data_IF_335885355156
#
_entry.id   IF_335885355156
#
_cell.length_a   1.000
_cell.length_b   1.000
_cell.length_c   1.000
_cell.angle_alpha   90.00
_cell.angle_beta   90.00
_cell.angle_gamma   90.00
#
_symmetry.space_group_name_H-M   'P 1'
#
loop_
_entity.id
_entity.type
_entity.pdbx_description
1 polymer ?
#
# COMPACT_ATOMS: atom_id res chain seq x y z
N UNK A 1 -0.55 -7.49 50.73
CA UNK A 1 0.82 -7.06 50.05
C UNK A 1 0.37 -6.43 48.82
N UNK A 2 0.41 -4.68 48.52
CA UNK A 2 -0.11 -4.44 47.01
C UNK A 2 1.02 -4.84 46.17
N UNK A 3 0.81 -5.32 44.94
CA UNK A 3 1.21 -5.23 43.46
C UNK A 3 2.16 -4.16 43.48
N UNK A 4 2.89 -3.98 43.24
CA UNK A 4 3.56 -2.85 42.87
C UNK A 4 3.37 -2.52 40.79
N UNK A 5 2.96 -1.64 40.42
CA UNK A 5 2.55 -1.01 39.34
C UNK A 5 3.46 -1.65 38.46
N UNK A 6 3.11 -2.98 36.92
CA UNK A 6 4.29 -3.49 36.32
C UNK A 6 5.14 -2.50 36.21
N UNK A 7 6.24 -2.20 35.98
CA UNK A 7 7.02 -0.95 35.07
C UNK A 7 6.69 -1.19 33.55
N UNK A 8 6.15 0.31 32.80
CA UNK A 8 5.81 0.22 31.72
C UNK A 8 7.19 -0.54 31.27
N UNK A 9 6.84 -1.65 29.95
CA UNK A 9 7.80 -1.78 28.90
C UNK A 9 8.65 -0.78 27.76
N UNK A 10 10.14 -1.15 27.98
CA UNK A 10 10.40 -0.04 27.42
C UNK A 10 9.97 0.29 25.79
N UNK A 11 10.10 1.33 25.50
CA UNK A 11 9.61 1.68 23.94
C UNK A 11 10.72 0.96 23.08
N UNK A 12 10.14 0.22 22.02
CA UNK A 12 10.07 -1.08 20.83
C UNK A 12 11.31 0.07 20.22
N UNK A 13 12.27 -0.31 19.75
CA UNK A 13 13.59 0.35 18.81
C UNK A 13 12.92 -0.03 17.33
N UNK A 14 11.99 -0.71 17.30
CA UNK A 14 11.65 -1.26 15.84
C UNK A 14 10.27 -1.68 15.96
N UNK A 15 9.49 -1.40 14.77
CA UNK A 15 8.13 -2.58 14.88
C UNK A 15 7.96 -2.80 12.56
N UNK A 16 7.37 -3.74 12.95
CA UNK A 16 6.99 -4.06 11.75
C UNK A 16 5.23 -4.01 11.20
N UNK A 17 5.51 -3.27 10.12
CA UNK A 17 4.65 -2.78 9.01
C UNK A 17 4.31 -3.62 7.91
N UNK A 18 2.86 -4.30 7.54
CA UNK A 18 2.89 -5.05 6.40
C UNK A 18 1.78 -4.18 5.55
N UNK A 19 2.44 -4.24 3.96
CA UNK A 19 1.52 -2.93 2.94
C UNK A 19 0.94 -3.91 2.05
N UNK A 20 -0.06 -3.77 1.54
CA UNK A 20 -0.54 -4.67 0.63
C UNK A 20 -1.32 -3.44 -0.11
N UNK A 21 -1.66 -3.68 -1.46
CA UNK A 21 -1.75 -3.37 -2.64
C UNK A 21 -3.63 -2.94 -1.91
N UNK A 22 -3.87 -3.15 -3.63
CA UNK A 22 -5.25 -2.62 -4.17
C UNK A 22 -6.56 -3.78 -3.17
N UNK A 23 -7.43 -3.67 -2.49
CA UNK A 23 -8.53 -4.13 -1.96
C UNK A 23 -9.19 -3.94 -2.59
N UNK A 24 -10.30 -4.60 -2.81
CA UNK A 24 -12.02 -4.11 -3.48
C UNK A 24 -12.86 -4.84 -2.73
N UNK A 25 -13.60 -4.64 -1.20
CA UNK A 25 -14.68 -5.98 -1.01
C UNK A 25 -16.35 -5.45 -1.84
N UNK A 26 -16.01 -4.81 -3.12
CA UNK A 26 -16.86 -4.92 -3.66
C UNK A 26 -17.08 -5.90 -4.41
N UNK A 27 -18.10 -5.34 -5.66
CA UNK A 27 -18.61 -6.82 -7.15
C UNK A 27 -18.54 -8.46 -6.57
N UNK A 28 -18.29 -9.22 -6.91
CA UNK A 28 -18.28 -10.35 -6.66
C UNK A 28 -17.86 -10.81 -5.29
N UNK A 29 -17.16 -10.38 -4.70
CA UNK A 29 -16.37 -10.47 -2.94
C UNK A 29 -17.63 -9.94 -2.29
N UNK A 30 -18.00 -8.64 -2.88
CA UNK A 30 -19.49 -7.94 -1.43
C UNK A 30 -20.05 -8.91 -1.53
N UNK A 31 -20.49 -9.49 -2.80
CA UNK A 31 -21.87 -10.42 -3.09
C UNK A 31 -21.27 -11.41 -2.09
N UNK A 32 -20.37 -12.30 -2.14
CA UNK A 32 -19.56 -13.13 -1.21
C UNK A 32 -20.29 -12.92 0.40
N UNK A 33 -19.41 -11.31 0.97
CA UNK A 33 -20.16 -10.89 2.06
C UNK A 33 -21.22 -10.52 1.85
N UNK A 34 -22.30 -10.30 1.59
CA UNK A 34 -23.35 -10.36 1.54
C UNK A 34 -24.09 -11.49 1.96
N UNK A 35 -23.45 -12.71 1.45
CA UNK A 35 -24.39 -14.47 1.63
C UNK A 35 -23.36 -14.96 2.97
N UNK A 36 -22.32 -14.61 3.06
CA UNK A 36 -21.64 -14.79 4.44
C UNK A 36 -21.02 -14.04 5.29
N UNK A 37 -21.19 -13.07 6.04
CA UNK A 37 -20.26 -11.73 6.56
C UNK A 37 -19.25 -12.40 7.19
N UNK A 38 -19.51 -13.93 7.68
CA UNK A 38 -18.07 -13.99 8.21
C UNK A 38 -17.27 -14.46 7.50
N UNK A 39 -17.27 -14.52 6.40
CA UNK A 39 -16.36 -14.81 5.28
C UNK A 39 -15.43 -13.85 5.14
N UNK A 40 -14.05 -14.79 5.37
CA UNK A 40 -12.84 -13.98 5.62
C UNK A 40 -11.54 -14.06 4.38
N UNK A 41 -11.57 -12.92 3.66
CA UNK A 41 -11.25 -12.71 2.80
C UNK A 41 -9.53 -12.78 2.54
N UNK A 42 -9.18 -12.96 3.86
CA UNK A 42 -7.56 -12.27 4.34
C UNK A 42 -7.35 -13.64 4.70
N UNK A 43 -7.60 -14.93 5.02
CA UNK A 43 -7.56 -16.10 5.80
C UNK A 43 -6.09 -16.80 4.87
N UNK A 44 -6.38 -16.57 4.14
CA UNK A 44 -4.87 -17.39 3.26
C UNK A 44 -3.63 -16.80 3.59
N UNK A 45 -3.96 -15.65 4.25
CA UNK A 45 -2.55 -14.05 4.30
C UNK A 45 -2.26 -13.96 6.04
N UNK A 46 -2.84 -14.81 6.87
CA UNK A 46 -3.34 -14.55 7.77
C UNK A 46 -1.81 -14.98 8.67
N UNK A 47 -0.97 -15.62 8.63
CA UNK A 47 0.11 -15.66 9.03
C UNK A 47 1.24 -14.43 8.91
N UNK A 48 1.56 -13.89 7.38
CA UNK A 48 1.96 -12.88 7.06
C UNK A 48 1.45 -11.48 7.57
N UNK A 49 0.25 -11.33 7.79
CA UNK A 49 -0.28 -10.75 8.74
C UNK A 49 -0.32 -10.76 10.18
N UNK A 50 0.17 -11.95 11.08
CA UNK A 50 0.47 -12.29 12.11
C UNK A 50 1.57 -11.61 12.75
N UNK A 51 2.55 -11.78 11.96
CA UNK A 51 4.31 -11.30 11.52
C UNK A 51 4.26 -9.20 11.48
N UNK A 52 2.90 -8.86 11.90
CA UNK A 52 3.22 -7.38 11.86
C UNK A 52 2.43 -6.74 12.75
N UNK A 53 3.37 -5.84 13.28
CA UNK A 53 2.47 -4.96 14.41
C UNK A 53 1.60 -4.08 14.08
N UNK A 54 1.33 -3.86 12.94
CA UNK A 54 0.52 -2.99 11.74
C UNK A 54 0.72 -3.19 10.58
N UNK A 55 -0.88 -3.23 9.97
CA UNK A 55 -1.09 -3.76 8.57
C UNK A 55 -1.83 -2.74 8.01
N UNK A 56 -1.54 -2.18 6.94
CA UNK A 56 -1.98 -1.24 5.52
C UNK A 56 -2.50 -1.87 4.84
N UNK A 57 -3.89 -1.44 3.77
CA UNK A 57 -4.19 -1.53 2.39
C UNK A 57 -4.77 -0.46 1.96
N UNK A 58 -4.75 -0.28 0.93
CA UNK A 58 -5.50 0.61 -0.12
C UNK A 58 -6.90 0.18 -0.11
N UNK A 59 -7.84 0.55 0.28
CA UNK A 59 -9.62 0.11 0.30
C UNK A 59 -10.03 0.95 -1.21
N UNK A 60 -10.28 0.09 -2.26
CA UNK A 60 -10.47 0.67 -3.52
C UNK A 60 -12.22 0.55 -3.82
N UNK A 61 -12.92 0.76 -2.62
CA UNK A 61 -14.45 0.92 -2.87
C UNK A 61 -14.91 1.25 -1.27
N UNK A 62 -15.87 2.46 -1.95
CA UNK A 62 -16.58 2.54 -0.66
C UNK A 62 -17.59 1.74 -0.06
N UNK A 63 -17.71 1.23 1.08
CA UNK A 63 -18.65 0.52 1.96
C UNK A 63 -19.72 1.13 2.38
N UNK A 64 -20.71 0.92 1.79
CA UNK A 64 -21.89 1.46 1.73
C UNK A 64 -22.82 0.04 1.82
N UNK A 65 -24.11 0.29 2.21
CA UNK A 65 -25.16 -1.14 1.99
C UNK A 65 -25.48 -1.29 0.53
N UNK A 66 -26.37 0.59 0.08
CA UNK A 66 -27.18 0.62 -1.28
C UNK A 66 -28.15 -0.29 -2.04
N UNK A 67 -28.29 -1.20 -0.63
CA UNK A 67 -29.52 -1.97 -0.89
C UNK A 67 -28.84 -3.47 -1.33
N UNK A 68 -28.05 -3.77 -1.07
CA UNK A 68 -27.37 -5.03 -1.34
C UNK A 68 -26.48 -5.07 -2.56
N UNK A 69 -26.89 -3.67 -3.29
CA UNK A 69 -25.98 -3.28 -4.90
C UNK A 69 -24.64 -3.76 -4.41
N UNK A 70 -23.49 -4.20 -4.62
CA UNK A 70 -22.00 -3.97 -4.76
C UNK A 70 -21.53 -3.43 -6.34
N UNK A 71 -21.91 -3.72 -7.38
CA UNK A 71 -21.27 -3.27 -8.47
C UNK A 71 -22.77 -2.39 -9.27
N UNK A 72 -22.78 -1.49 -10.23
CA UNK A 72 -23.35 -0.39 -10.59
C UNK A 72 -24.03 -1.29 -11.92
N UNK A 73 -25.21 -1.89 -11.82
CA UNK A 73 -25.81 -2.32 -13.17
C UNK A 73 -25.37 -2.13 -14.53
N UNK A 74 -25.47 -1.03 -14.28
CA UNK A 74 -25.33 -0.32 -16.00
C UNK A 74 -23.55 0.43 -15.76
N UNK A 75 -23.00 0.68 -15.09
CA UNK A 75 -21.91 1.33 -14.84
C UNK A 75 -20.37 0.31 -14.13
N UNK A 76 -20.12 -0.73 -14.53
CA UNK A 76 -19.61 -1.74 -14.13
C UNK A 76 -18.08 -1.33 -13.29
N UNK A 77 -17.64 0.25 -13.23
CA UNK A 77 -16.45 0.74 -12.95
C UNK A 77 -16.82 1.48 -11.53
N UNK A 78 -18.36 1.40 -11.29
CA UNK A 78 -18.87 2.08 -9.89
C UNK A 78 -19.10 0.99 -9.04
N UNK A 79 -18.67 0.86 -8.02
CA UNK A 79 -18.73 -0.55 -7.28
C UNK A 79 -18.43 0.36 -5.70
N UNK A 80 -19.00 -0.63 -4.65
CA UNK A 80 -19.38 -0.35 -3.51
C UNK A 80 -19.59 -2.09 -2.81
N UNK A 81 -18.63 -2.23 -1.46
CA UNK A 81 -19.05 -3.05 -0.87
C UNK A 81 -19.98 -3.19 0.33
N UNK A 82 -20.37 -3.86 1.17
CA UNK A 82 -21.27 -4.30 1.91
C UNK A 82 -20.54 -3.61 3.28
N UNK A 83 -21.50 -3.21 4.27
CA UNK A 83 -21.09 -3.01 5.43
C UNK A 83 -20.06 -3.95 6.44
N UNK A 84 -20.47 -5.15 6.19
CA UNK A 84 -19.68 -6.33 6.27
C UNK A 84 -18.01 -6.44 6.63
N UNK A 85 -17.96 -5.23 5.46
CA UNK A 85 -16.35 -5.41 4.39
C UNK A 85 -15.28 -4.72 5.74
N UNK A 86 -16.37 -3.49 6.32
CA UNK A 86 -15.37 -3.14 7.33
C UNK A 86 -15.20 -4.25 8.60
N UNK A 87 -16.31 -5.36 8.91
CA UNK A 87 -15.81 -6.30 9.70
C UNK A 87 -14.82 -7.18 9.64
N UNK A 88 -14.85 -7.27 8.16
CA UNK A 88 -13.37 -8.17 7.49
C UNK A 88 -12.37 -7.71 7.52
N UNK A 89 -12.36 -6.37 7.46
CA UNK A 89 -10.82 -5.76 7.41
C UNK A 89 -10.58 -5.58 9.24
N UNK A 90 -11.36 -5.74 10.18
CA UNK A 90 -11.44 -5.84 11.45
C UNK A 90 -10.84 -6.59 11.97
N UNK A 91 -11.49 -8.03 11.48
CA UNK A 91 -10.93 -9.29 11.67
C UNK A 91 -9.48 -9.65 11.18
N UNK A 92 -9.53 -9.62 10.02
CA UNK A 92 -8.13 -9.54 9.27
C UNK A 92 -7.33 -8.23 10.18
N UNK A 93 -7.34 -8.16 11.34
CA UNK A 93 -6.59 -6.69 11.88
C UNK A 93 -5.95 -5.46 10.87
N UNK A 94 -6.18 -5.01 10.24
CA UNK A 94 -6.05 -4.50 9.35
C UNK A 94 -5.96 -2.72 10.37
N UNK A 95 -4.74 -2.35 10.52
CA UNK A 95 -4.66 -1.26 11.16
C UNK A 95 -5.42 0.36 10.61
N UNK A 96 -5.02 -0.02 9.60
CA UNK A 96 -5.23 1.48 8.60
C UNK A 96 -5.37 1.17 7.36
N UNK A 97 -6.36 1.68 6.81
CA UNK A 97 -6.68 1.70 5.20
C UNK A 97 -6.47 2.98 4.70
N UNK A 98 -6.13 3.35 3.18
CA UNK A 98 -6.04 4.33 2.86
C UNK A 98 -7.44 4.05 1.84
N UNK A 99 -8.26 5.73 1.80
CA UNK A 99 -9.33 6.00 1.35
C UNK A 99 -8.86 7.33 0.03
N UNK A 100 -7.56 7.30 -0.34
CA UNK A 100 -7.31 8.56 -1.11
C UNK A 100 -7.13 7.88 -2.48
N UNK A 101 -8.03 7.47 -3.18
CA UNK A 101 -8.65 6.87 -4.18
C UNK A 101 -9.68 6.99 -5.18
N UNK A 102 -9.93 7.14 -6.37
CA UNK A 102 -10.71 7.35 -7.70
C UNK A 102 -11.91 6.86 -7.11
N UNK A 103 -12.19 5.82 -6.54
CA UNK A 103 -13.02 5.10 -6.32
C UNK A 103 -14.13 5.64 -4.90
N UNK A 104 -13.35 6.87 -4.23
CA UNK A 104 -14.12 7.01 -2.46
C UNK A 104 -15.33 8.44 -3.11
N UNK A 105 -15.70 8.36 -4.43
CA UNK A 105 -17.23 9.18 -4.82
C UNK A 105 -18.09 8.33 -5.59
N UNK A 106 -17.83 7.14 -5.88
CA UNK A 106 -18.61 6.00 -6.83
C UNK A 106 -20.21 6.40 -6.30
N UNK A 107 -20.88 5.85 -4.97
CA UNK A 107 -22.14 6.41 -4.82
C UNK A 107 -22.26 7.85 -4.25
N UNK A 108 -21.12 8.61 -4.32
CA UNK A 108 -21.27 9.88 -4.09
C UNK A 108 -21.32 10.06 -2.46
N UNK A 109 -21.25 11.35 -1.57
CA UNK A 109 -21.33 12.06 -0.74
C UNK A 109 -21.66 10.87 0.68
N UNK A 110 -23.45 10.34 0.37
CA UNK A 110 -23.93 9.36 1.33
C UNK A 110 -23.41 8.34 1.69
N UNK A 111 -22.65 7.62 0.44
CA UNK A 111 -21.96 6.07 0.98
C UNK A 111 -20.57 6.35 1.40
N UNK A 112 -19.52 7.78 0.82
CA UNK A 112 -18.73 8.25 1.14
C UNK A 112 -18.50 8.14 2.94
N UNK A 113 -19.65 9.12 3.27
CA UNK A 113 -20.39 9.14 4.89
C UNK A 113 -20.27 7.77 5.66
N UNK A 114 -21.19 7.31 5.41
CA UNK A 114 -21.50 5.64 5.31
C UNK A 114 -19.90 5.18 5.54
N UNK A 115 -19.31 4.67 4.20
CA UNK A 115 -17.73 4.64 4.23
C UNK A 115 -16.91 4.85 5.81
N UNK A 116 -17.03 6.01 6.03
CA UNK A 116 -15.93 6.44 6.87
C UNK A 116 -16.91 5.93 8.54
N UNK A 117 -18.15 5.79 8.43
CA UNK A 117 -19.27 5.71 9.95
C UNK A 117 -18.93 3.73 10.19
N UNK A 118 -18.69 3.23 9.44
CA UNK A 118 -18.53 1.29 9.29
C UNK A 118 -17.19 1.60 9.75
N UNK A 119 -16.02 2.06 9.02
CA UNK A 119 -14.55 1.71 9.73
C UNK A 119 -14.47 1.92 10.81
N UNK A 120 -15.01 3.40 11.32
CA UNK A 120 -15.06 3.83 12.64
C UNK A 120 -15.82 2.93 13.75
N UNK A 121 -16.85 2.50 13.21
CA UNK A 121 -17.19 1.19 14.54
C UNK A 121 -16.75 0.24 14.03
N UNK A 122 -16.05 -0.09 12.98
CA UNK A 122 -15.00 -1.49 13.26
C UNK A 122 -13.68 -1.15 13.60
N UNK A 123 -13.37 0.10 14.27
CA UNK A 123 -12.36 0.09 14.81
C UNK A 123 -11.03 0.41 14.07
N UNK A 124 -11.21 0.31 12.56
CA UNK A 124 -10.34 0.59 11.68
C UNK A 124 -9.60 1.97 11.44
N UNK A 125 -8.54 2.14 11.28
CA UNK A 125 -8.37 3.60 11.25
C UNK A 125 -8.14 3.96 9.90
N UNK A 126 -8.46 5.23 9.20
CA UNK A 126 -8.69 5.26 7.57
C UNK A 126 -7.92 6.91 7.72
N UNK A 127 -7.23 6.93 6.13
CA UNK A 127 -6.16 8.24 5.88
C UNK A 127 -6.55 8.39 4.54
N UNK A 128 -5.95 9.53 4.20
CA UNK A 128 -6.21 10.09 2.95
C UNK A 128 -7.96 10.50 2.60
N UNK A 129 -8.70 10.38 3.61
CA UNK A 129 -10.10 11.05 3.65
C UNK A 129 -10.76 11.47 4.56
N UNK A 130 -11.96 12.10 4.73
CA UNK A 130 -11.93 12.80 6.00
C UNK A 130 -13.25 14.03 6.08
N UNK A 131 -14.09 13.64 6.98
CA UNK A 131 -15.44 15.20 7.13
C UNK A 131 -15.18 15.86 6.78
N UNK A 132 -13.63 16.92 6.94
CA UNK A 132 -13.34 17.98 6.31
C UNK A 132 -11.67 17.52 5.93
N UNK A 133 -11.63 18.65 5.06
CA UNK A 133 -10.52 19.03 4.34
C UNK A 133 -8.78 18.89 5.23
N UNK A 134 -9.28 19.50 6.09
CA UNK A 134 -7.91 19.41 7.54
C UNK A 134 -7.67 18.23 7.17
N UNK A 135 -8.87 17.35 8.07
CA UNK A 135 -8.96 15.69 8.15
C UNK A 135 -8.24 15.12 7.12
N UNK A 136 -9.06 15.08 5.91
CA UNK A 136 -8.44 13.98 4.59
C UNK A 136 -7.06 14.16 4.11
N UNK A 137 -6.01 15.56 4.91
CA UNK A 137 -4.99 15.83 4.61
C UNK A 137 -3.86 15.75 5.33
N UNK A 138 -5.09 15.32 6.87
CA UNK A 138 -4.00 14.90 7.81
C UNK A 138 -3.37 13.40 8.41
N UNK A 139 -2.10 13.41 8.78
CA UNK A 139 -1.65 11.70 9.11
C UNK A 139 -3.18 11.42 10.28
N UNK A 140 -2.37 9.82 10.20
CA UNK A 140 -3.17 8.72 11.20
C UNK A 140 -1.39 8.78 11.57
N UNK A 141 -2.04 8.73 12.82
CA UNK A 141 -0.57 8.07 13.60
C UNK A 141 -0.79 7.08 14.49
N UNK A 142 -0.08 5.95 14.08
CA UNK A 142 -0.21 4.43 14.56
C UNK A 142 0.66 3.97 15.83
N UNK A 143 -0.05 3.79 17.15
CA UNK A 143 1.26 3.74 18.22
C UNK A 143 1.03 1.60 18.29
N UNK A 144 2.10 1.20 18.07
CA UNK A 144 2.04 0.09 18.90
C UNK A 144 3.69 -0.28 19.22
N UNK A 145 3.65 -0.78 20.80
CA UNK A 145 5.03 -1.19 21.57
C UNK A 145 5.82 0.18 21.87
N UNK A 146 5.39 1.27 22.01
CA UNK A 146 5.51 2.49 22.08
C UNK A 146 6.07 3.18 20.91
N UNK A 147 5.95 2.71 19.65
CA UNK A 147 6.96 3.61 18.57
C UNK A 147 5.40 4.04 17.56
N UNK A 148 5.95 5.39 17.16
CA UNK A 148 4.43 5.54 16.51
C UNK A 148 5.09 5.65 15.29
N UNK A 149 4.18 5.51 13.85
CA UNK A 149 4.25 5.57 12.91
C UNK A 149 2.94 6.69 11.82
N UNK A 150 3.14 7.90 11.76
CA UNK A 150 2.53 8.44 11.09
C UNK A 150 2.15 8.20 9.47
N UNK A 151 1.38 7.98 9.07
CA UNK A 151 0.66 7.73 7.64
C UNK A 151 0.27 8.50 6.82
N UNK A 152 0.23 9.21 5.44
CA UNK A 152 0.04 10.17 4.76
C UNK A 152 -0.54 9.59 3.68
N UNK A 153 -2.12 9.62 2.82
CA UNK A 153 -2.38 9.18 1.74
C UNK A 153 -3.24 10.38 1.05
N UNK A 154 -2.10 10.00 -0.70
CA UNK A 154 -2.67 10.95 -1.47
C UNK A 154 -3.54 10.60 -2.73
N UNK A 155 -4.39 11.04 -3.88
CA UNK A 155 -4.87 10.42 -4.72
C UNK A 155 -4.27 11.33 -5.96
N UNK A 156 -3.66 10.46 -7.10
CA UNK A 156 -3.38 11.52 -7.91
C UNK A 156 -4.33 10.97 -9.29
N UNK A 157 -5.61 10.75 -9.05
CA UNK A 157 -6.45 10.25 -10.22
C UNK A 157 -7.82 10.16 -9.95
N UNK A 158 -8.91 10.97 -10.22
CA UNK A 158 -10.41 10.69 -9.92
C UNK A 158 -11.07 10.58 -11.42
N UNK A 159 -12.17 9.46 -11.44
CA UNK A 159 -12.96 8.88 -12.05
C UNK A 159 -13.94 10.29 -12.60
N UNK A 160 -14.35 11.37 -12.23
CA UNK A 160 -15.06 12.55 -12.43
C UNK A 160 -14.37 13.58 -12.68
N UNK A 161 -13.34 13.37 -13.65
CA UNK A 161 -12.58 14.87 -14.26
C UNK A 161 -11.57 15.26 -13.10
N UNK A 162 -11.46 16.22 -13.04
CA UNK A 162 -10.36 16.56 -12.05
C UNK A 162 -11.08 16.88 -10.16
N UNK A 163 -10.20 16.33 -9.50
CA UNK A 163 -10.80 16.05 -7.97
C UNK A 163 -10.76 17.61 -7.29
N UNK A 164 -9.38 19.15 -8.18
CA UNK A 164 -9.98 20.26 -8.05
C UNK A 164 -10.95 20.38 -8.37
N UNK A 165 -11.67 20.42 -8.97
CA UNK A 165 -12.83 21.20 -9.42
C UNK A 165 -13.64 20.45 -8.87
N UNK A 166 -13.57 19.17 -8.13
CA UNK A 166 -14.81 18.63 -8.04
C UNK A 166 -15.32 18.62 -6.20
N UNK A 167 -16.31 18.42 -5.95
CA UNK A 167 -16.91 18.45 -4.52
C UNK A 167 -16.04 17.77 -3.50
N UNK A 168 -16.15 16.47 -4.29
CA UNK A 168 -15.09 15.83 -3.24
C UNK A 168 -13.85 16.21 -2.16
N UNK A 169 -13.01 17.21 -3.35
CA UNK A 169 -11.51 17.76 -2.81
C UNK A 169 -12.21 18.21 -1.42
N UNK A 170 -13.19 18.57 -0.82
CA UNK A 170 -13.51 18.99 0.77
C UNK A 170 -13.11 17.92 1.82
N UNK A 171 -13.67 16.76 1.21
CA UNK A 171 -13.25 15.03 1.70
C UNK A 171 -12.09 14.19 1.43
N UNK A 172 -11.55 14.43 0.33
CA UNK A 172 -10.50 13.29 -0.03
C UNK A 172 -9.15 14.05 -0.61
N UNK A 173 -7.87 13.60 -0.20
CA UNK A 173 -6.51 14.23 -0.35
C UNK A 173 -5.91 13.90 -1.80
N UNK A 174 -6.61 15.00 -2.20
CA UNK A 174 -5.08 15.38 -3.45
C UNK A 174 -4.02 14.59 -3.50
N UNK A 175 -3.29 14.50 -4.74
CA UNK A 175 -2.15 14.62 -4.68
C UNK A 175 -1.04 15.74 -5.40
N UNK A 176 -0.57 16.28 -4.73
CA UNK A 176 -0.25 17.66 -4.67
C UNK A 176 1.35 17.35 -4.39
N UNK A 177 2.84 17.81 -4.86
CA UNK A 177 3.99 17.90 -4.92
C UNK A 177 4.46 18.03 -3.52
N UNK A 178 4.43 19.76 -3.55
CA UNK A 178 5.18 20.60 -2.62
C UNK A 178 4.12 20.29 -1.19
N UNK A 179 3.23 20.42 -1.37
CA UNK A 179 1.61 20.23 -0.01
C UNK A 179 2.41 18.97 0.49
N UNK A 180 2.53 17.58 -0.06
CA UNK A 180 2.28 16.59 -0.13
C UNK A 180 3.96 16.13 0.98
N UNK A 181 5.44 16.99 0.59
CA UNK A 181 6.44 17.11 0.95
C UNK A 181 6.43 18.38 2.41
N UNK A 182 5.12 18.91 2.19
CA UNK A 182 5.12 19.84 3.23
C UNK A 182 4.64 18.78 5.00
N UNK A 183 3.56 18.18 4.54
CA UNK A 183 2.61 17.32 5.35
C UNK A 183 3.99 16.03 5.57
N UNK A 184 5.07 15.74 5.14
CA UNK A 184 5.35 14.84 5.50
C UNK A 184 6.86 15.64 6.67
N UNK A 185 7.39 16.93 5.88
CA UNK A 185 8.02 17.28 7.25
C UNK A 185 7.23 17.67 8.90
N UNK A 186 5.67 17.77 8.30
CA UNK A 186 5.19 18.35 9.15
C UNK A 186 4.84 17.10 10.40
N UNK A 187 4.61 15.92 9.41
CA UNK A 187 4.23 14.96 10.69
C UNK A 187 5.55 14.12 11.27
N UNK A 188 6.99 14.52 10.54
CA UNK A 188 8.04 14.05 11.07
C UNK A 188 8.45 14.94 12.32
N UNK A 189 7.66 16.45 12.58
CA UNK A 189 8.11 16.96 13.72
C UNK A 189 7.13 17.05 14.50
N UNK A 190 6.03 15.97 14.32
CA UNK A 190 5.03 15.46 16.03
C UNK A 190 5.38 15.53 16.37
N UNK A 191 6.05 15.77 17.83
CA UNK A 191 6.59 15.11 19.09
C UNK A 191 5.66 13.34 19.30
N UNK A 192 7.28 12.85 19.31
CA UNK A 192 7.24 11.03 19.18
C UNK A 192 6.83 10.51 17.97
N UNK A 193 7.10 10.85 16.98
CA UNK A 193 6.45 9.89 15.86
C UNK A 193 8.21 9.85 15.26
N UNK A 194 8.03 8.36 14.80
CA UNK A 194 9.09 7.43 14.88
C UNK A 194 9.35 7.07 13.27
N UNK A 195 8.41 6.97 12.89
CA UNK A 195 8.28 6.95 11.12
C UNK A 195 6.75 7.65 10.39
N UNK A 196 7.22 8.09 9.50
CA UNK A 196 6.29 8.26 8.58
C UNK A 196 6.29 8.03 7.05
N UNK A 197 4.99 7.18 6.59
CA UNK A 197 4.90 6.26 5.66
C UNK A 197 3.69 7.14 4.71
N UNK A 198 4.32 7.07 3.05
CA UNK A 198 3.24 7.64 2.72
C UNK A 198 2.66 6.26 1.50
N UNK A 199 1.09 6.33 1.31
CA UNK A 199 0.31 6.23 0.39
C UNK A 199 -0.25 6.76 -0.89
N UNK A 200 -0.11 6.37 -2.13
CA UNK A 200 -0.09 7.05 -3.30
C UNK A 200 -0.81 5.98 -3.91
N UNK A 201 -2.18 6.84 -4.51
CA UNK A 201 -3.01 6.17 -5.40
C UNK A 201 -2.84 6.82 -6.69
N UNK A 202 -2.76 6.73 -7.91
CA UNK A 202 -2.56 7.00 -9.65
C UNK A 202 -1.70 6.46 -10.51
N UNK A 203 -1.42 7.28 -11.35
CA UNK A 203 -0.76 6.91 -12.71
C UNK A 203 -1.99 6.51 -13.54
N UNK A 204 -1.52 5.27 -14.98
CA UNK A 204 -2.63 4.77 -15.74
C UNK A 204 -2.55 3.64 -15.28
N UNK A 205 -3.64 2.94 -15.49
CA UNK A 205 -3.97 1.05 -15.40
C UNK A 205 -3.37 0.79 -16.15
N UNK A 206 -3.23 -0.30 -16.28
CA UNK A 206 -2.27 -1.31 -16.99
C UNK A 206 -0.72 -0.68 -17.34
N UNK A 207 -0.19 0.30 -17.37
CA UNK A 207 1.47 0.67 -17.39
C UNK A 207 2.32 -0.02 -16.42
N UNK A 208 3.26 -0.61 -16.62
CA UNK A 208 4.41 -0.90 -16.10
C UNK A 208 5.50 -0.13 -15.59
N UNK A 209 5.41 1.00 -16.48
CA UNK A 209 6.56 2.37 -16.13
C UNK A 209 5.34 3.27 -15.28
N UNK A 210 6.27 4.03 -13.89
CA UNK A 210 5.62 4.83 -13.25
C UNK A 210 6.12 6.28 -14.01
N UNK A 211 4.81 6.89 -14.05
CA UNK A 211 5.05 7.92 -14.89
C UNK A 211 5.75 9.28 -14.22
N UNK A 212 6.40 10.09 -14.79
CA UNK A 212 7.14 11.14 -14.64
C UNK A 212 6.82 11.69 -13.53
N UNK A 213 5.34 12.14 -12.98
CA UNK A 213 4.99 12.95 -11.89
C UNK A 213 4.68 11.89 -10.57
N UNK A 214 4.62 10.75 -10.89
CA UNK A 214 4.58 10.03 -9.94
C UNK A 214 5.75 9.64 -8.74
N UNK A 215 6.85 9.31 -10.28
CA UNK A 215 8.25 9.32 -9.23
C UNK A 215 8.43 10.61 -8.77
N UNK A 216 8.38 12.12 -9.67
CA UNK A 216 8.62 12.93 -8.60
C UNK A 216 7.80 13.29 -7.46
N UNK A 217 6.86 12.89 -7.09
CA UNK A 217 6.24 12.89 -6.10
C UNK A 217 6.52 11.94 -4.97
N UNK A 218 6.71 10.82 -5.11
CA UNK A 218 7.53 9.40 -4.05
C UNK A 218 9.21 10.22 -4.34
N UNK A 219 9.59 10.96 -5.13
CA UNK A 219 11.12 11.15 -4.28
C UNK A 219 10.72 12.61 -3.46
N UNK A 220 9.70 13.72 -3.68
CA UNK A 220 9.72 14.64 -3.05
C UNK A 220 9.30 14.12 -1.77
N UNK A 221 8.49 13.09 -1.38
CA UNK A 221 7.89 12.33 -0.29
C UNK A 221 9.16 11.84 0.51
N UNK A 222 10.16 11.02 0.01
CA UNK A 222 11.05 10.38 0.53
C UNK A 222 12.40 12.30 0.76
N UNK A 223 12.26 12.74 -0.25
CA UNK A 223 13.23 14.11 0.56
C UNK A 223 12.77 14.59 1.40
N UNK A 224 11.57 14.65 2.14
CA UNK A 224 10.91 15.53 3.29
C UNK A 224 11.05 14.81 4.08
N UNK A 225 11.40 13.38 4.19
CA UNK A 225 11.18 12.72 5.04
C UNK A 225 10.38 11.66 5.68
N UNK A 226 9.59 11.17 4.30
CA UNK A 226 8.90 9.52 4.72
C UNK A 226 10.08 8.74 4.77
N UNK A 227 10.09 7.59 5.39
CA UNK A 227 10.39 6.24 5.56
C UNK A 227 10.36 5.41 4.42
N UNK A 228 9.07 5.53 3.64
CA UNK A 228 8.75 4.76 2.96
C UNK A 228 7.43 5.14 1.92
N UNK A 229 7.40 5.58 0.69
CA UNK A 229 6.58 5.32 0.05
C UNK A 229 5.53 3.79 -0.84
N UNK A 230 4.55 3.99 -0.45
CA UNK A 230 3.31 3.03 -1.17
C UNK A 230 2.79 3.62 -2.33
N UNK A 231 2.61 2.94 -3.48
CA UNK A 231 1.94 3.15 -4.38
C UNK A 231 1.25 1.86 -5.02
N UNK A 232 -0.25 2.54 -5.20
CA UNK A 232 -1.59 1.75 -5.62
C UNK A 232 -1.55 2.06 -7.07
N UNK A 233 -3.44 1.42 -7.85
CA UNK A 233 -3.72 2.11 -8.84
C UNK A 233 -3.67 1.51 -10.19
N UNK A 234 -2.15 1.15 -10.73
CA UNK A 234 -1.75 0.81 -11.81
C UNK A 234 -2.05 -0.83 -12.29
N UNK A 235 -2.63 -1.30 -11.22
CA UNK A 235 -3.10 -2.91 -11.55
C UNK A 235 -2.62 -3.75 -11.70
N UNK A 236 -0.91 -3.33 -11.44
CA UNK A 236 -0.19 -4.20 -12.08
C UNK A 236 0.91 -3.96 -11.34
N UNK A 237 2.56 -4.84 -11.08
CA UNK A 237 3.30 -4.11 -10.23
C UNK A 237 4.00 -3.42 -11.27
N UNK A 238 4.75 -2.66 -10.63
CA UNK A 238 5.52 -1.36 -10.81
C UNK A 238 7.03 -1.81 -9.87
N UNK A 239 8.18 -1.34 -10.83
CA UNK A 239 9.59 -1.11 -10.26
C UNK A 239 9.61 -0.66 -8.91
N UNK A 240 10.85 -1.05 -8.39
CA UNK A 240 10.86 -0.38 -6.72
C UNK A 240 12.60 0.39 -6.80
N UNK A 241 11.91 1.05 -5.99
CA UNK A 241 13.40 2.42 -5.94
C UNK A 241 13.95 2.36 -4.41
N UNK A 242 15.40 2.11 -4.21
CA UNK A 242 15.59 2.40 -2.91
C UNK A 242 16.46 4.07 -3.16
N UNK A 243 15.70 4.90 -2.53
CA UNK A 243 16.25 6.46 -2.50
C UNK A 243 17.05 6.81 -1.03
N UNK A 244 17.84 6.80 -0.86
CA UNK A 244 18.88 6.97 0.51
C UNK A 244 18.25 5.91 1.31
N UNK A 245 18.32 5.10 0.67
CA UNK A 245 18.28 3.55 1.71
C UNK A 245 16.52 3.31 2.15
N UNK A 246 15.91 4.10 1.72
CA UNK A 246 14.06 4.19 1.93
C UNK A 246 13.06 3.98 0.92
N UNK A 247 12.96 2.87 0.67
CA UNK A 247 11.70 2.34 -0.43
C UNK A 247 10.55 2.94 -0.78
N UNK A 248 10.95 2.87 -2.21
CA UNK A 248 9.37 3.59 -2.72
C UNK A 248 9.24 2.23 -3.90
N UNK A 249 7.85 2.14 -3.40
CA UNK A 249 7.43 0.90 -3.94
C UNK A 249 6.00 1.72 -5.23
N UNK A 250 6.31 1.56 -6.47
CA UNK A 250 5.85 2.47 -7.49
C UNK A 250 4.27 1.91 -7.66
N UNK A 251 3.75 0.59 -7.51
CA UNK A 251 2.89 -0.46 -7.09
C UNK A 251 2.98 -1.53 -7.05
N UNK A 252 2.01 -1.67 -5.82
CA UNK A 252 2.29 -3.47 -5.36
C UNK A 252 0.99 -3.99 -5.86
N UNK A 253 0.44 -3.99 -6.80
CA UNK A 253 -0.81 -4.22 -7.82
C UNK A 253 -2.07 -4.51 -6.74
N UNK A 254 -3.12 -6.04 -7.70
CA UNK A 254 -3.99 -5.76 -6.85
C UNK A 254 -3.81 -7.09 -5.66
N UNK A 255 -4.21 -6.66 -4.54
CA UNK A 255 -3.48 -7.61 -3.34
C UNK A 255 -5.20 -8.42 -3.35
N UNK A 256 -6.05 -7.79 -2.91
CA UNK A 256 -7.53 -8.29 -2.98
C UNK A 256 -8.72 -7.87 -4.05
N UNK A 257 -8.79 -8.07 -5.03
CA UNK A 257 -9.46 -7.13 -6.31
C UNK A 257 -8.88 -8.08 -7.59
N UNK A 258 -10.28 -8.28 -8.02
CA UNK A 258 -10.36 -8.80 -9.31
C UNK A 258 -10.67 -7.83 -10.22
N UNK A 259 -9.70 -7.67 -11.37
CA UNK A 259 -10.22 -7.04 -12.29
C UNK A 259 -10.43 -7.65 -13.52
N UNK A 260 -11.39 -7.25 -15.09
CA UNK A 260 -11.40 -7.83 -16.21
C UNK A 260 -10.74 -8.86 -16.66
N UNK A 261 -9.30 -7.68 -16.73
CA UNK A 261 -8.42 -8.35 -17.45
C UNK A 261 -7.53 -9.67 -16.70
N UNK A 262 -6.93 -10.82 -17.05
CA UNK A 262 -6.58 -11.49 -16.25
C UNK A 262 -4.88 -11.93 -17.36
N UNK A 263 -4.37 -12.78 -16.53
CA UNK A 263 -3.01 -12.47 -16.85
C UNK A 263 -1.46 -12.57 -15.44
N UNK A 264 -0.73 -12.96 -15.60
CA UNK A 264 0.42 -12.63 -14.90
C UNK A 264 0.55 -11.31 -13.96
N UNK A 265 0.12 -10.40 -15.38
CA UNK A 265 0.59 -8.45 -15.17
C UNK A 265 -0.50 -8.26 -13.93
N UNK A 266 -1.54 -8.72 -13.52
CA UNK A 266 -2.77 -8.08 -13.29
C UNK A 266 -3.03 -9.76 -11.71
N UNK A 267 -2.50 -10.67 -12.03
CA UNK A 267 -2.21 -11.62 -11.08
C UNK A 267 -1.41 -11.67 -10.13
N UNK A 268 -0.19 -10.96 -10.16
CA UNK A 268 0.75 -11.15 -9.49
C UNK A 268 0.73 -9.71 -8.61
N UNK A 269 0.79 -9.56 -7.14
CA UNK A 269 0.71 -8.39 -6.32
C UNK A 269 1.96 -8.92 -5.59
N UNK A 270 2.18 -7.75 -4.79
CA UNK A 270 3.16 -8.40 -3.37
C UNK A 270 2.63 -7.41 -2.30
N UNK A 271 2.97 -7.85 -1.12
CA UNK A 271 2.74 -7.23 0.00
C UNK A 271 4.29 -6.67 0.34
N UNK A 272 4.37 -5.17 0.85
CA UNK A 272 5.57 -5.14 1.37
C UNK A 272 5.77 -4.90 2.63
N UNK A 273 6.89 -5.62 3.09
CA UNK A 273 6.99 -5.62 4.62
C UNK A 273 8.12 -5.07 5.38
N UNK A 274 7.59 -3.98 5.89
CA UNK A 274 8.50 -2.83 6.16
C UNK A 274 8.87 -3.01 7.91
N UNK A 275 10.61 -3.49 8.12
CA UNK A 275 10.35 -3.35 9.67
C UNK A 275 11.12 -1.93 9.95
N UNK A 276 10.47 -0.80 10.45
CA UNK A 276 10.72 0.74 10.70
C UNK A 276 11.84 0.64 12.02
N UNK A 277 12.86 0.92 11.88
CA UNK A 277 13.49 1.18 12.82
C UNK A 277 13.75 3.45 13.37
N UNK A 278 13.76 3.29 14.55
CA UNK A 278 14.31 4.27 15.47
C UNK A 278 15.63 5.19 14.26
N UNK A 279 15.84 6.08 13.86
CA UNK A 279 16.58 7.36 13.48
C UNK A 279 17.71 6.15 12.18
N UNK A 280 17.03 5.30 11.68
CA UNK A 280 17.60 4.24 10.77
C UNK A 280 16.52 4.33 9.59
N UNK A 281 17.07 3.98 8.26
CA UNK A 281 16.02 3.52 7.47
C UNK A 281 15.02 2.42 7.54
N UNK A 282 14.34 1.92 7.02
CA UNK A 282 13.77 0.60 7.31
C UNK A 282 14.50 -0.34 6.32
N UNK A 283 14.31 -1.38 6.91
CA UNK A 283 14.33 -3.02 6.46
C UNK A 283 13.11 -3.36 5.64
N UNK A 284 13.19 -3.57 4.57
CA UNK A 284 12.13 -3.72 3.76
C UNK A 284 12.41 -5.02 2.94
N UNK A 285 11.28 -6.00 2.68
CA UNK A 285 11.01 -7.18 1.94
C UNK A 285 10.04 -6.95 0.82
N UNK A 286 9.83 -7.83 0.20
CA UNK A 286 8.89 -8.00 -0.67
C UNK A 286 8.09 -9.40 -0.18
N UNK A 287 6.66 -9.67 -0.29
CA UNK A 287 6.48 -10.84 -0.09
C UNK A 287 4.98 -11.41 -1.14
N UNK A 288 5.66 -12.17 -2.61
CA UNK A 288 4.54 -12.07 -3.74
C UNK A 288 3.55 -12.86 -3.28
N UNK A 289 2.22 -12.30 -3.94
CA UNK A 289 1.09 -12.97 -4.08
C UNK A 289 0.68 -13.16 -5.55
N UNK A 290 -0.55 -14.35 -5.36
CA UNK A 290 -1.21 -14.52 -6.84
C UNK A 290 -2.39 -14.55 -6.39
N UNK A 291 -3.19 -13.57 -7.59
CA UNK A 291 -4.73 -14.02 -7.61
C UNK A 291 -5.21 -14.88 -7.27
N UNK A 292 -6.39 -15.43 -6.88
CA UNK A 292 -6.87 -17.04 -7.10
C UNK A 292 -8.34 -16.82 -6.77
N UNK A 293 -9.09 -17.14 -7.81
CA UNK A 293 -10.63 -16.98 -7.37
C UNK A 293 -10.95 -15.27 -7.02
N UNK A 294 -11.45 -15.43 -5.88
CA UNK A 294 -12.08 -13.90 -5.26
C UNK A 294 -10.96 -13.25 -4.20
N UNK A 295 -9.63 -14.35 -4.09
CA UNK A 295 -8.65 -13.86 -2.94
C UNK A 295 -7.68 -13.86 -3.39
N UNK A 296 -6.45 -14.38 -2.33
CA UNK A 296 -4.99 -14.27 -3.05
C UNK A 296 -4.51 -15.18 -2.52
N UNK A 297 -3.29 -15.78 -2.60
CA UNK A 297 -2.29 -16.58 -2.43
C UNK A 297 -1.21 -16.18 -2.14
N UNK A 298 -0.56 -16.32 -0.95
CA UNK A 298 1.07 -16.31 -0.58
C UNK A 298 2.00 -17.16 -0.96
N UNK A 299 3.13 -16.62 -1.89
CA UNK A 299 3.90 -17.19 -2.23
C UNK A 299 4.37 -18.56 -1.68
N UNK A 300 4.41 -18.11 0.08
CA UNK A 300 4.90 -19.57 1.00
C UNK A 300 4.08 -21.23 1.04
N UNK A 301 2.35 -20.54 0.82
CA UNK A 301 1.76 -21.39 0.39
C UNK A 301 0.96 -22.02 -0.98
N UNK A 302 1.86 -21.02 -2.02
CA UNK A 302 1.20 -21.41 -3.49
C UNK A 302 1.84 -22.80 -3.84
N UNK A 303 0.95 -24.07 -4.30
CA UNK A 303 0.79 -24.82 -4.42
C UNK A 303 1.52 -25.03 -5.64
N UNK A 304 1.61 -23.67 -6.73
CA UNK A 304 2.78 -23.21 -7.76
C UNK A 304 3.64 -22.42 -7.57
N UNK A 305 4.33 -22.74 -6.29
CA UNK A 305 5.06 -21.80 -5.89
C UNK A 305 6.46 -21.36 -6.37
N UNK A 306 6.95 -22.48 -7.66
CA UNK A 306 7.93 -22.02 -8.41
C UNK A 306 7.68 -21.66 -9.39
N UNK A 307 6.19 -22.01 -9.91
CA UNK A 307 6.12 -20.92 -11.53
C UNK A 307 5.86 -19.54 -10.94
N UNK A 308 4.88 -19.63 -9.90
CA UNK A 308 4.82 -17.80 -9.59
C UNK A 308 6.09 -17.18 -8.62
N UNK A 309 7.42 -18.15 -8.49
CA UNK A 309 8.10 -17.26 -8.22
C UNK A 309 9.23 -17.23 -9.20
N UNK A 310 9.08 -17.59 -10.02
CA UNK A 310 9.92 -17.61 -11.18
C UNK A 310 9.20 -15.96 -12.24
N UNK A 311 7.79 -16.27 -12.42
CA UNK A 311 7.11 -15.02 -13.17
C UNK A 311 7.19 -14.19 -12.34
N UNK A 312 6.60 -13.91 -10.91
CA UNK A 312 7.06 -12.93 -10.26
C UNK A 312 8.45 -12.03 -10.09
N UNK A 313 9.84 -13.02 -10.50
CA UNK A 313 11.07 -12.46 -10.46
C UNK A 313 11.30 -11.85 -12.17
N UNK A 314 10.92 -12.53 -13.29
CA UNK A 314 10.63 -12.16 -14.27
C UNK A 314 10.08 -10.55 -14.82
N UNK A 315 9.03 -10.62 -13.62
CA UNK A 315 7.94 -9.66 -14.02
C UNK A 315 9.09 -8.39 -13.25
N UNK A 316 9.37 -8.71 -11.73
CA UNK A 316 10.38 -7.66 -11.48
C UNK A 316 11.54 -7.45 -12.32
N UNK A 317 12.01 -8.12 -12.71
CA UNK A 317 12.94 -7.74 -13.70
C UNK A 317 13.06 -7.07 -14.68
N UNK A 318 11.52 -7.01 -15.17
CA UNK A 318 10.94 -6.02 -16.77
C UNK A 318 10.67 -5.02 -16.06
N UNK A 319 9.98 -4.82 -15.09
CA UNK A 319 9.02 -3.55 -14.54
C UNK A 319 10.46 -2.48 -13.66
N UNK A 320 11.92 -3.34 -13.00
CA UNK A 320 12.61 -2.28 -12.77
C UNK A 320 13.72 -1.47 -13.49
N UNK A 321 13.71 -1.95 -15.01
CA UNK A 321 14.17 -1.14 -16.15
C UNK A 321 13.86 0.43 -16.22
N UNK A 322 12.93 0.54 -15.98
CA UNK A 322 12.35 1.93 -15.41
C UNK A 322 12.07 2.90 -14.45
N UNK A 323 13.06 2.04 -13.32
CA UNK A 323 13.37 2.97 -12.28
C UNK A 323 14.70 2.99 -11.73
N UNK A 324 14.92 4.08 -11.30
CA UNK A 324 16.68 4.26 -10.99
C UNK A 324 17.00 3.91 -9.48
N UNK A 325 18.12 3.37 -8.96
CA UNK A 325 18.17 2.34 -7.52
C UNK A 325 17.62 1.14 -7.30
N UNK A 326 17.41 0.67 -8.09
CA UNK A 326 16.80 -0.58 -7.89
C UNK A 326 17.53 -1.80 -7.13
N UNK A 327 16.55 -1.98 -6.35
CA UNK A 327 17.17 -2.85 -5.05
C UNK A 327 17.46 -4.55 -5.70
N UNK A 328 18.72 -5.23 -5.29
CA UNK A 328 18.51 -6.49 -5.83
C UNK A 328 17.57 -6.97 -4.44
N UNK A 329 16.63 -8.25 -4.89
CA UNK A 329 15.64 -9.08 -4.56
C UNK A 329 16.63 -9.97 -4.20
N UNK A 330 16.82 -10.49 -3.11
CA UNK A 330 17.26 -11.72 -2.36
C UNK A 330 16.25 -13.10 -2.56
N UNK A 331 17.39 -14.24 -2.01
CA UNK A 331 15.98 -15.33 -2.20
C UNK A 331 15.17 -15.14 -1.40
N UNK A 332 14.25 -16.03 -1.85
CA UNK A 332 12.84 -16.32 -1.54
C UNK A 332 12.93 -16.97 -0.24
N UNK A 333 12.76 -17.12 1.15
CA UNK A 333 12.75 -17.77 2.45
C UNK A 333 11.31 -18.49 2.45
N UNK A 334 11.46 -19.30 3.37
CA UNK A 334 10.39 -20.45 3.42
C UNK A 334 8.78 -19.46 3.88
N UNK A 335 9.35 -18.07 4.36
CA UNK A 335 7.66 -17.51 4.66
C UNK A 335 7.37 -16.94 3.13
N UNK A 336 8.25 -17.34 1.89
CA UNK A 336 8.01 -16.63 0.70
C UNK A 336 8.36 -14.87 0.79
N UNK A 337 8.75 -14.48 1.21
CA UNK A 337 9.51 -13.24 1.35
C UNK A 337 11.18 -12.99 0.99
N UNK A 338 11.15 -12.24 0.24
CA UNK A 338 12.64 -11.75 -0.14
C UNK A 338 13.01 -10.43 0.48
N UNK A 339 14.14 -10.53 0.88
CA UNK A 339 14.88 -8.69 1.72
C UNK A 339 15.30 -8.03 0.46
N UNK A 340 14.70 -6.64 0.69
CA UNK A 340 15.52 -6.12 -0.35
C UNK A 340 16.92 -5.47 -0.26
N UNK A 341 18.03 -5.68 -0.92
CA UNK A 341 19.36 -5.06 -0.27
C UNK A 341 19.28 -3.76 -1.37
N UNK A 342 20.65 -2.75 -0.72
CA UNK A 342 21.03 -1.65 -1.42
C UNK A 342 21.50 -3.00 -2.62
N UNK A 343 21.72 -2.25 -4.46
CA UNK A 343 22.36 -2.86 -5.56
C UNK A 343 23.72 -2.63 -5.07
N UNK A 344 24.34 -3.33 -5.26
CA UNK A 344 26.29 -3.30 -5.29
C UNK A 344 26.57 -2.28 -6.02
N UNK A 345 26.91 -1.31 -5.07
CA UNK A 345 27.73 -0.31 -6.79
C UNK A 345 28.51 -1.19 -7.67
N UNK A 346 28.49 -1.30 -8.94
CA UNK A 346 29.36 -1.46 -9.80
C UNK A 346 30.62 -1.01 -9.57
N UNK A 347 31.57 -1.81 -9.23
CA UNK A 347 32.58 -0.82 -9.18
C UNK A 347 32.75 -0.27 -10.43
N UNK A 348 33.47 1.39 -10.61
CA UNK A 348 33.84 1.55 -11.54
C UNK A 348 34.57 1.12 -12.63
N UNK A 349 34.19 0.60 -13.87
CA UNK A 349 34.78 -0.34 -14.46
C UNK A 349 36.28 0.31 -14.80
N UNK A 350 37.32 -0.12 -14.53
CA UNK A 350 38.56 0.30 -14.84
C UNK A 350 38.85 0.54 -15.92
N UNK A 351 39.54 1.48 -16.45
CA UNK A 351 39.79 2.28 -17.68
C UNK A 351 40.20 1.34 -18.74
N UNK A 352 40.32 0.76 -19.97
CA UNK A 352 40.76 -0.06 -20.38
C UNK A 352 42.33 0.42 -20.39
N UNK A 353 42.96 -0.12 -19.93
CA UNK A 353 44.63 0.28 -20.23
C UNK A 353 45.18 0.22 -21.27
N UNK A 354 45.45 1.71 -21.97
CA UNK A 354 45.88 2.17 -23.60
C UNK A 354 47.07 1.18 -23.63
N UNK A 355 46.36 0.49 -24.12
CA UNK A 355 48.19 -0.18 -25.31
C UNK A 355 48.92 1.06 -25.93
N UNK A 356 50.21 0.97 -25.40
CA UNK A 356 50.86 1.33 -25.17
C UNK A 356 51.67 1.77 -26.64
N UNK A 357 52.16 3.06 -27.46
CA UNK A 357 52.30 4.05 -27.70
C UNK A 357 52.85 2.94 -29.12
N UNK A 358 51.71 2.74 -30.32
CA UNK A 358 52.38 2.33 -31.84
C UNK A 358 53.49 2.93 -32.10
N UNK A 359 54.29 2.25 -32.47
CA UNK A 359 55.79 2.62 -33.06
C UNK A 359 55.36 2.71 -34.36
#
# INVERSE_FOLDING_TARGET
>A
AAAAPAAAAAPADAITLIAGGDVCLGKALGQELLRDPAHDPFAPVAALFASADVRFVNLENQLSDQGGETQHRLQPLVFTGPPAGADALARAGISVVSLANNHMWDYGKKAFLETLDHLERAGVAYVGAGRTRQKAYAPVVIERRGFRVAVLAVTGIWNQGSLWEHPAREFVAAAERDGLAAAVRAARKQPGVDAVVVSYHGGTEYLDTPLPPARALAAAAIDAGADAFVGHHPHVLQGIELRRGRPIFYSLGNFIMKVKRTGPAVELAMLARLRLRRGAPPLAEICPVRSEGLGTVPLAADPRRAETEAAFTERMRRVSAFVKGEPAIGPFDAGGCARLEPAAEAAPASPPKVAGPIR
#
